data_IF_231134044130
#
_entry.id   IF_231134044130
#
_cell.length_a   1.000
_cell.length_b   1.000
_cell.length_c   1.000
_cell.angle_alpha   90.00
_cell.angle_beta   90.00
_cell.angle_gamma   90.00
#
_symmetry.space_group_name_H-M   'P 1'
#
loop_
_entity.id
_entity.type
_entity.pdbx_description
1 polymer ?
#
# COMPACT_ATOMS: atom_id res chain seq x y z
N UNK A 1 -11.16 -1.72 1.17
CA UNK A 1 -11.79 -2.36 2.29
C UNK A 1 -11.65 -1.48 3.48
N UNK A 2 -12.97 -1.41 4.30
CA UNK A 2 -13.82 -0.76 5.07
C UNK A 2 -12.48 -1.54 6.43
N UNK A 3 -12.44 -0.20 7.28
CA UNK A 3 -12.04 0.04 8.55
C UNK A 3 -12.40 -1.42 9.63
N UNK A 4 -13.81 -1.90 9.39
CA UNK A 4 -14.06 -2.87 9.96
C UNK A 4 -13.58 -4.08 9.38
N UNK A 5 -13.75 -4.38 7.97
CA UNK A 5 -13.34 -5.36 7.19
C UNK A 5 -11.72 -5.88 7.57
N UNK A 6 -10.76 -4.62 7.31
CA UNK A 6 -9.08 -4.69 7.70
C UNK A 6 -9.49 -5.75 9.07
N UNK A 7 -9.79 -4.69 10.37
CA UNK A 7 -9.78 -5.34 11.43
C UNK A 7 -11.00 -7.04 11.61
N UNK A 8 -11.41 -7.34 10.89
CA UNK A 8 -12.17 -8.64 10.48
C UNK A 8 -10.85 -9.57 9.88
N UNK A 9 -10.23 -9.13 9.31
CA UNK A 9 -9.27 -9.96 8.20
C UNK A 9 -7.42 -9.22 8.38
N UNK A 10 -7.35 -8.98 9.45
CA UNK A 10 -5.84 -8.79 9.44
C UNK A 10 -4.99 -10.00 10.33
N UNK A 11 -3.92 -10.31 9.19
CA UNK A 11 -3.12 -11.44 9.32
C UNK A 11 -2.81 -11.72 11.05
N UNK A 12 -2.44 -12.97 11.36
CA UNK A 12 -2.25 -12.89 12.76
C UNK A 12 -0.97 -12.29 13.19
N UNK A 13 -0.22 -12.12 12.20
CA UNK A 13 1.46 -11.18 13.09
C UNK A 13 0.48 -9.69 13.24
N UNK A 14 -0.45 -9.42 13.57
CA UNK A 14 -0.81 -8.18 13.75
C UNK A 14 -0.53 -7.92 15.79
N UNK A 15 -0.43 -9.11 16.03
CA UNK A 15 -0.40 -9.04 17.92
C UNK A 15 1.21 -9.02 17.72
N UNK A 16 2.23 -9.42 16.82
CA UNK A 16 3.37 -8.54 17.02
C UNK A 16 3.59 -6.51 17.33
N UNK A 17 2.69 -6.42 16.87
CA UNK A 17 2.71 -4.91 17.02
C UNK A 17 1.91 -4.19 17.93
N UNK A 18 2.27 -2.90 18.71
CA UNK A 18 1.72 -2.48 20.27
C UNK A 18 0.83 -1.07 19.46
N UNK A 19 -0.47 -0.84 19.76
CA UNK A 19 -0.80 0.54 19.17
C UNK A 19 0.37 1.93 19.44
N UNK A 20 0.93 1.47 20.84
CA UNK A 20 2.43 2.96 20.25
C UNK A 20 3.45 2.87 19.53
N UNK A 21 3.67 1.68 18.59
CA UNK A 21 4.13 1.60 17.46
C UNK A 21 3.93 2.94 16.28
N UNK A 22 2.28 3.48 16.46
CA UNK A 22 2.06 4.05 15.81
C UNK A 22 3.04 5.32 15.64
N UNK A 23 3.28 5.83 16.89
CA UNK A 23 4.32 6.82 17.08
C UNK A 23 5.79 6.97 16.40
N UNK A 24 5.97 5.52 15.99
CA UNK A 24 6.94 5.29 14.98
C UNK A 24 7.19 5.38 13.24
N UNK A 25 5.94 5.39 13.02
CA UNK A 25 5.58 5.67 11.52
C UNK A 25 5.81 7.15 11.16
N UNK A 26 5.97 6.79 10.04
CA UNK A 26 6.27 8.68 9.13
C UNK A 26 4.96 9.43 9.29
N UNK A 27 5.37 10.41 8.84
CA UNK A 27 4.00 11.74 8.60
C UNK A 27 3.30 11.27 7.17
N UNK A 28 3.58 10.89 6.20
CA UNK A 28 3.13 10.51 5.04
C UNK A 28 2.04 9.06 5.48
N UNK A 29 2.60 7.98 5.85
CA UNK A 29 1.86 6.94 6.69
C UNK A 29 0.97 7.00 7.61
N UNK A 30 1.41 8.11 8.79
CA UNK A 30 -0.17 8.44 9.68
C UNK A 30 -1.15 9.42 8.54
N UNK A 31 -0.48 10.34 7.77
CA UNK A 31 -1.85 10.87 7.72
C UNK A 31 -2.62 9.98 6.27
N UNK A 32 -2.08 9.17 5.55
CA UNK A 32 -2.92 8.18 4.66
C UNK A 32 -3.47 7.42 5.77
N UNK A 33 -3.31 6.67 6.78
CA UNK A 33 -4.24 5.71 7.71
C UNK A 33 -5.34 6.94 8.16
N UNK A 34 -4.92 8.11 8.69
CA UNK A 34 -5.99 8.96 9.36
C UNK A 34 -6.80 9.73 8.29
N UNK A 35 -6.15 9.67 6.28
CA UNK A 35 -7.32 10.19 5.91
C UNK A 35 -8.74 10.32 5.84
N UNK A 36 -9.79 10.86 6.07
CA UNK A 36 -10.98 11.40 6.33
C UNK A 36 -11.72 9.72 5.10
N UNK A 37 -12.27 9.21 5.27
CA UNK A 37 -12.68 8.10 4.74
C UNK A 37 -13.22 6.80 5.40
N UNK A 38 -13.64 5.55 4.51
CA UNK A 38 -14.69 4.24 5.16
C UNK A 38 -13.03 3.59 6.36
N UNK A 39 -12.11 3.74 5.78
CA UNK A 39 -11.06 2.77 6.08
C UNK A 39 -9.95 3.65 7.02
N UNK A 40 -10.51 4.90 7.41
CA UNK A 40 -9.57 5.68 8.23
C UNK A 40 -9.61 5.31 9.80
N UNK A 41 -8.48 5.07 10.20
CA UNK A 41 -8.15 4.80 12.02
C UNK A 41 -9.00 5.94 12.27
N UNK A 42 -10.50 5.86 13.73
CA UNK A 42 -10.74 6.53 14.30
C UNK A 42 -9.63 7.14 15.14
N UNK A 43 -9.63 9.23 15.25
CA UNK A 43 -8.60 9.21 16.19
C UNK A 43 -9.43 8.42 18.05
N UNK A 44 -10.25 8.46 18.18
CA UNK A 44 -11.08 7.98 19.27
C UNK A 44 -10.12 6.58 19.48
N UNK A 45 -10.21 5.89 18.79
CA UNK A 45 -9.45 4.47 19.39
C UNK A 45 -8.37 4.97 19.46
N UNK A 46 -7.16 5.87 18.52
CA UNK A 46 -6.06 6.11 18.89
C UNK A 46 -5.74 6.63 20.80
N UNK A 47 -6.61 7.93 20.74
CA UNK A 47 -7.32 8.23 22.03
C UNK A 47 -7.14 7.48 23.31
N UNK A 48 -8.14 6.50 23.16
CA UNK A 48 -8.49 5.58 24.44
C UNK A 48 -7.42 3.98 24.25
N UNK A 49 -6.49 3.93 23.28
CA UNK A 49 -5.36 2.94 23.36
C UNK A 49 -4.16 3.73 24.23
N UNK A 50 -3.86 4.62 23.48
CA UNK A 50 -2.74 5.35 23.70
C UNK A 50 -2.77 6.90 24.98
N UNK A 51 -4.02 7.05 24.89
CA UNK A 51 -4.04 8.37 25.57
C UNK A 51 -3.08 7.96 27.12
N UNK A 52 -3.22 7.51 27.56
CA UNK A 52 -2.28 7.42 28.84
C UNK A 52 -0.63 7.58 28.52
N UNK A 53 0.10 6.87 27.34
CA UNK A 53 1.15 7.15 26.54
C UNK A 53 1.23 8.47 26.22
N UNK A 54 1.92 9.36 27.60
CA UNK A 54 2.14 10.91 26.49
C UNK A 54 2.85 10.59 25.40
N UNK A 55 3.94 10.51 25.62
CA UNK A 55 5.23 10.53 24.45
C UNK A 55 4.48 10.23 23.85
N UNK A 56 3.90 9.18 23.12
CA UNK A 56 3.62 8.46 22.22
C UNK A 56 2.28 9.42 21.39
N UNK A 57 1.30 10.37 22.25
CA UNK A 57 0.53 10.08 21.79
C UNK A 57 0.70 11.93 20.99
N UNK A 58 1.67 12.24 22.01
CA UNK A 58 2.51 13.58 21.26
C UNK A 58 2.88 13.99 19.92
N UNK A 59 3.94 12.75 20.08
CA UNK A 59 4.68 12.40 18.82
C UNK A 59 3.49 12.28 17.61
N UNK A 60 2.32 11.33 17.95
CA UNK A 60 1.23 11.16 16.49
C UNK A 60 0.66 12.51 16.23
N UNK A 61 0.51 13.19 17.42
CA UNK A 61 -0.72 14.54 17.40
C UNK A 61 0.53 15.40 16.49
N UNK A 62 1.93 15.68 17.11
CA UNK A 62 2.48 16.27 15.78
C UNK A 62 3.04 16.19 14.55
N UNK A 63 2.54 14.93 13.95
CA UNK A 63 2.96 14.26 13.11
C UNK A 63 1.64 14.70 11.93
N UNK A 64 0.10 15.04 12.71
CA UNK A 64 -0.83 14.80 12.07
C UNK A 64 -1.15 16.55 11.18
N UNK A 65 -2.08 16.83 10.50
CA UNK A 65 -2.90 18.06 10.57
C UNK A 65 -3.39 18.92 11.70
N UNK A 66 -2.76 20.11 12.15
CA UNK A 66 -3.14 20.63 13.54
C UNK A 66 -4.17 20.57 13.95
N UNK A 67 -5.17 21.03 13.32
CA UNK A 67 -6.61 20.64 13.82
C UNK A 67 -7.10 19.30 14.68
N UNK A 68 -6.51 18.34 13.68
CA UNK A 68 -6.45 16.62 14.54
C UNK A 68 -5.52 16.47 14.83
N UNK A 69 -4.49 16.70 15.71
CA UNK A 69 -3.24 16.49 16.32
C UNK A 69 -4.10 17.28 17.55
N UNK A 70 -4.43 18.64 17.62
CA UNK A 70 -5.30 19.47 19.02
C UNK A 70 -6.68 18.38 19.04
N UNK A 71 -7.50 17.89 18.03
CA UNK A 71 -8.19 16.99 18.66
C UNK A 71 -7.69 15.71 19.14
N UNK A 72 -6.97 15.04 18.45
CA UNK A 72 -6.49 13.73 19.39
C UNK A 72 -5.94 14.39 20.74
N UNK A 73 -5.40 15.00 20.55
CA UNK A 73 -4.53 15.22 22.36
C UNK A 73 -6.11 15.74 23.31
N UNK A 74 -6.81 16.25 22.55
CA UNK A 74 -7.82 16.77 23.71
C UNK A 74 -8.64 15.37 24.09
N UNK A 75 -9.28 14.06 23.06
CA UNK A 75 -9.55 13.28 23.52
C UNK A 75 -8.66 12.79 24.10
N UNK A 76 -7.35 12.11 24.27
CA UNK A 76 -6.66 11.36 25.11
C UNK A 76 -6.25 11.75 26.08
N UNK A 77 -7.23 13.05 26.61
CA UNK A 77 -7.41 13.17 28.46
C UNK A 77 -8.46 13.09 28.81
N UNK A 78 -9.48 11.88 28.18
CA UNK A 78 -10.33 11.44 28.63
C UNK A 78 -9.93 10.23 29.53
N UNK A 79 -10.74 9.50 30.70
CA UNK A 79 -10.46 8.73 31.28
C UNK A 79 -11.54 7.34 30.16
N UNK A 80 -10.63 6.22 30.08
CA UNK A 80 -10.54 4.75 29.53
C UNK A 80 -11.03 3.65 30.51
N UNK A 81 -12.20 3.13 30.58
CA UNK A 81 -11.73 1.48 31.14
C UNK A 81 -10.57 0.35 30.41
N UNK A 82 -9.63 -0.27 31.58
CA UNK A 82 -9.40 -0.84 30.65
C UNK A 82 -9.19 -1.63 29.44
N UNK A 83 -10.73 -2.18 30.19
CA UNK A 83 -11.25 -3.01 28.82
C UNK A 83 -11.18 -2.72 26.90
N UNK A 84 -11.69 -1.63 27.71
CA UNK A 84 -12.14 -0.41 26.20
C UNK A 84 -10.87 0.18 25.64
N UNK A 85 -9.76 0.03 26.36
CA UNK A 85 -8.07 0.18 25.67
C UNK A 85 -7.84 -0.85 25.31
N UNK A 86 -7.35 -2.10 25.63
CA UNK A 86 -7.32 -2.88 24.88
C UNK A 86 -7.98 -3.36 23.75
N UNK A 87 -9.02 -3.07 23.59
CA UNK A 87 -10.28 -3.72 22.45
C UNK A 87 -9.98 -2.14 21.25
N UNK A 88 -9.67 -1.11 21.57
CA UNK A 88 -9.29 -0.25 20.85
C UNK A 88 -7.70 -0.47 20.29
N UNK A 89 -6.90 -0.69 21.21
CA UNK A 89 -5.28 -0.74 21.05
C UNK A 89 -5.68 -2.31 19.82
N UNK A 90 -6.07 -3.07 20.22
CA UNK A 90 -6.30 -4.48 18.91
C UNK A 90 -6.49 -4.07 17.49
N UNK A 91 -8.04 -3.06 17.86
CA UNK A 91 -8.34 -2.35 16.46
C UNK A 91 -7.34 -1.83 15.95
N UNK A 92 -6.85 -1.28 16.39
CA UNK A 92 -5.73 0.01 15.67
C UNK A 92 -4.70 -0.69 15.07
N UNK A 93 -4.21 -1.63 15.64
CA UNK A 93 -3.10 -2.53 14.99
C UNK A 93 -3.42 -3.41 14.19
N UNK A 94 -4.43 -4.29 14.36
CA UNK A 94 -5.06 -4.64 13.15
C UNK A 94 -5.35 -3.89 11.80
N UNK A 95 -6.13 -2.48 12.08
CA UNK A 95 -6.35 -1.96 10.86
C UNK A 95 -4.80 -0.82 10.19
N UNK A 96 -3.75 -0.60 11.09
CA UNK A 96 -2.43 -0.17 10.57
C UNK A 96 -1.71 -0.99 10.04
N UNK A 97 -2.04 -2.79 10.28
CA UNK A 97 -1.47 -4.17 10.18
C UNK A 97 -0.07 -4.06 8.89
N UNK A 98 -0.73 -3.56 7.46
CA UNK A 98 0.20 -3.44 6.79
C UNK A 98 1.21 -1.99 6.90
N UNK A 99 0.60 -1.04 7.09
CA UNK A 99 1.60 0.37 7.19
C UNK A 99 3.24 -0.17 8.78
N UNK A 100 2.38 -0.59 9.31
CA UNK A 100 3.29 -1.54 10.57
C UNK A 100 4.23 -2.12 9.95
N UNK A 101 3.78 -3.11 9.38
CA UNK A 101 4.72 -4.06 8.66
C UNK A 101 5.47 -3.51 7.58
N UNK A 102 5.41 -2.61 6.59
CA UNK A 102 5.85 -1.63 5.16
C UNK A 102 7.08 -0.77 6.32
N UNK A 103 6.88 0.04 7.46
CA UNK A 103 7.76 0.49 8.10
C UNK A 103 8.35 -0.01 9.15
N UNK A 104 8.27 -0.79 9.97
CA UNK A 104 8.83 -1.45 11.18
C UNK A 104 9.38 -3.07 11.10
N UNK A 105 8.89 -3.96 9.85
CA UNK A 105 9.19 -5.26 9.67
C UNK A 105 9.25 -5.16 8.20
N UNK A 106 9.61 -4.13 7.59
CA UNK A 106 10.08 -4.34 5.95
C UNK A 106 10.94 -5.30 5.67
N UNK A 107 11.72 -6.20 5.97
CA UNK A 107 12.35 -7.46 5.75
C UNK A 107 11.28 -8.43 5.59
N UNK A 108 10.07 -8.87 6.88
CA UNK A 108 9.42 -9.63 6.96
C UNK A 108 8.57 -9.53 5.38
N UNK A 109 8.45 -8.06 4.93
CA UNK A 109 7.10 -7.64 3.77
C UNK A 109 8.33 -8.53 2.19
N UNK A 110 9.48 -7.93 2.66
CA UNK A 110 10.64 -8.27 1.81
C UNK A 110 10.53 -9.91 1.34
N UNK A 111 10.70 -10.53 2.18
CA UNK A 111 10.61 -12.21 2.12
C UNK A 111 9.48 -12.68 1.72
N UNK A 112 8.15 -11.85 2.17
CA UNK A 112 7.21 -12.34 1.42
C UNK A 112 6.99 -12.22 -0.10
N UNK A 113 7.16 -10.58 -0.61
CA UNK A 113 7.31 -10.42 -1.60
C UNK A 113 8.45 -11.58 -2.55
N UNK A 114 9.05 -12.42 -2.10
CA UNK A 114 10.54 -13.40 -2.09
C UNK A 114 9.92 -14.30 -2.84
N UNK A 115 8.45 -14.36 -1.46
CA UNK A 115 7.81 -15.88 -1.73
C UNK A 115 7.02 -16.33 -2.44
N UNK A 116 6.07 -14.85 -2.73
CA UNK A 116 5.08 -15.16 -3.40
C UNK A 116 5.50 -14.86 -5.00
N UNK A 117 5.98 -15.17 -6.02
CA UNK A 117 6.34 -15.22 -7.29
C UNK A 117 5.19 -14.32 -7.82
N UNK A 118 5.03 -13.77 -9.02
CA UNK A 118 4.38 -13.10 -10.03
C UNK A 118 4.07 -14.18 -11.39
N UNK A 119 2.92 -14.19 -11.44
CA UNK A 119 2.97 -15.62 -12.35
C UNK A 119 3.56 -15.21 -14.28
N UNK A 120 4.30 -15.75 -14.52
CA UNK A 120 5.01 -15.83 -15.17
C UNK A 120 4.27 -14.99 -16.72
N UNK A 121 3.36 -15.86 -16.87
CA UNK A 121 2.64 -15.74 -18.64
C UNK A 121 2.04 -14.07 -18.26
N UNK A 122 1.82 -13.84 -16.90
CA UNK A 122 1.37 -12.66 -16.67
C UNK A 122 2.23 -11.25 -17.01
N UNK A 123 3.47 -11.81 -16.61
CA UNK A 123 4.98 -10.88 -16.94
C UNK A 123 5.12 -10.51 -18.01
N UNK A 124 4.53 -11.75 -18.77
CA UNK A 124 5.00 -11.93 -20.38
C UNK A 124 4.08 -10.93 -21.04
N UNK A 125 3.07 -10.79 -20.60
CA UNK A 125 1.72 -10.09 -21.24
C UNK A 125 1.72 -8.53 -20.87
N UNK A 126 2.38 -8.21 -19.79
CA UNK A 126 2.44 -7.02 -19.95
C UNK A 126 3.32 -5.89 -20.74
N UNK A 127 2.54 -4.98 -21.44
CA UNK A 127 3.51 -4.22 -22.57
C UNK A 127 4.91 -3.57 -22.01
N UNK A 128 5.69 -3.96 -21.28
CA UNK A 128 6.93 -3.46 -21.19
C UNK A 128 7.94 -3.06 -21.67
N UNK A 129 8.34 -3.69 -22.93
CA UNK A 129 9.54 -3.49 -23.69
C UNK A 129 9.59 -2.62 -24.64
N UNK A 130 10.72 -1.98 -24.43
CA UNK A 130 11.20 -0.15 -24.84
C UNK A 130 10.29 0.69 -24.43
N UNK A 131 9.19 0.27 -23.28
CA UNK A 131 8.05 1.36 -22.94
C UNK A 131 8.49 2.51 -21.74
N UNK A 132 8.39 3.92 -21.82
CA UNK A 132 8.40 4.21 -20.54
C UNK A 132 7.19 3.89 -19.33
N UNK A 133 8.12 3.59 -18.18
CA UNK A 133 6.98 2.65 -17.56
C UNK A 133 7.13 3.41 -16.00
N UNK A 134 5.90 3.85 -15.43
CA UNK A 134 6.07 4.48 -13.96
C UNK A 134 5.25 3.13 -13.35
N UNK A 135 5.88 2.37 -12.57
CA UNK A 135 5.29 1.33 -11.54
C UNK A 135 5.40 2.70 -9.99
N UNK A 136 3.92 1.77 -9.73
CA UNK A 136 2.98 2.83 -8.47
C UNK A 136 3.43 1.72 -7.30
N UNK A 137 3.22 1.96 -6.37
CA UNK A 137 3.92 1.19 -5.19
C UNK A 137 4.52 0.18 -5.16
N UNK A 138 5.92 0.00 -5.73
CA UNK A 138 6.76 -0.66 -6.00
C UNK A 138 7.18 -1.43 -5.17
N UNK A 139 6.97 -1.16 -3.67
CA UNK A 139 7.57 -2.04 -2.11
C UNK A 139 8.78 -2.19 -2.55
N UNK A 140 9.79 -3.21 -2.18
CA UNK A 140 10.94 -3.89 -2.35
C UNK A 140 11.54 -3.84 -3.63
N UNK A 141 10.85 -4.09 -4.91
CA UNK A 141 11.08 -3.95 -5.89
C UNK A 141 10.46 -5.78 -6.79
N UNK A 142 9.37 -6.28 -6.19
CA UNK A 142 8.79 -7.13 -6.87
C UNK A 142 8.63 -7.55 -8.34
N UNK A 143 7.57 -6.14 -8.24
CA UNK A 143 7.34 -6.01 -10.36
C UNK A 143 8.09 -5.45 -10.69
N UNK A 144 9.13 -4.58 -9.93
CA UNK A 144 10.28 -3.76 -10.35
C UNK A 144 11.70 -4.58 -10.81
N UNK A 145 11.53 -6.02 -10.57
CA UNK A 145 12.89 -7.28 -10.90
C UNK A 145 12.45 -7.16 -12.27
N UNK A 146 11.05 -7.62 -12.84
CA UNK A 146 10.40 -8.17 -14.13
C UNK A 146 10.50 -6.97 -15.14
N UNK A 147 10.29 -5.66 -14.59
CA UNK A 147 10.60 -4.21 -15.74
C UNK A 147 12.01 -4.11 -15.80
N UNK A 148 12.72 -4.36 -15.32
CA UNK A 148 14.36 -3.68 -15.15
C UNK A 148 14.73 -4.45 -16.52
N UNK A 149 15.76 -3.99 -17.55
CA UNK A 149 15.89 -4.70 -18.43
C UNK A 149 14.74 -4.86 -19.83
N UNK A 150 13.73 -4.30 -19.44
CA UNK A 150 12.75 -4.55 -20.19
C UNK A 150 12.13 -2.66 -20.84
N UNK A 151 11.98 -2.59 -20.03
CA UNK A 151 11.49 -0.55 -20.26
C UNK A 151 12.63 0.51 -20.57
N UNK A 152 12.91 1.15 -21.40
CA UNK A 152 13.13 2.29 -21.92
C UNK A 152 13.30 3.46 -20.77
N UNK A 153 12.97 3.37 -19.98
CA UNK A 153 12.95 4.37 -18.89
C UNK A 153 11.97 3.58 -17.39
N UNK A 154 12.43 3.70 -16.51
CA UNK A 154 11.41 2.91 -15.43
C UNK A 154 11.44 3.84 -14.01
N UNK A 155 10.61 4.46 -13.94
CA UNK A 155 10.22 4.90 -12.73
C UNK A 155 9.36 4.61 -11.31
N UNK A 156 9.79 3.81 -10.89
CA UNK A 156 9.64 3.25 -9.49
C UNK A 156 9.42 3.74 -8.45
N UNK A 157 7.92 4.48 -7.72
CA UNK A 157 7.39 5.37 -7.37
C UNK A 157 6.96 4.52 -5.61
N UNK A 158 7.67 4.78 -4.47
CA UNK A 158 7.14 4.20 -3.18
C UNK A 158 7.46 4.94 -1.75
N UNK A 159 6.35 4.94 -1.15
CA UNK A 159 5.89 6.05 -0.47
C UNK A 159 6.68 5.72 0.79
N UNK A 160 6.95 4.45 1.63
CA UNK A 160 7.74 3.80 2.32
C UNK A 160 9.09 3.84 2.42
N UNK A 161 9.62 4.75 3.60
CA UNK A 161 11.20 5.14 3.11
C UNK A 161 12.07 3.48 3.79
N UNK A 162 11.57 2.75 4.25
CA UNK A 162 12.49 1.40 4.67
C UNK A 162 12.38 0.64 2.73
N UNK A 163 10.67 0.36 2.66
CA UNK A 163 11.21 -0.05 1.36
C UNK A 163 11.69 0.27 -0.10
N UNK A 164 11.55 1.83 0.06
CA UNK A 164 12.52 2.68 -1.01
C UNK A 164 13.83 2.04 -1.27
N UNK A 165 14.75 2.10 0.29
CA UNK A 165 15.81 1.90 0.61
C UNK A 165 16.28 0.84 0.02
N UNK A 166 15.38 -0.44 0.28
CA UNK A 166 16.01 -1.80 -0.44
C UNK A 166 15.58 -1.62 -2.06
N UNK A 167 14.53 -1.26 -2.19
CA UNK A 167 14.55 -0.75 -3.80
C UNK A 167 15.77 0.00 -4.78
N UNK A 168 16.27 1.03 -4.39
CA UNK A 168 17.40 1.83 -4.71
C UNK A 168 18.48 0.64 -4.66
N UNK A 169 18.55 0.42 -3.90
CA UNK A 169 20.21 -0.96 -3.61
C UNK A 169 19.39 -1.90 -4.72
N UNK A 170 18.60 -2.59 -4.99
CA UNK A 170 18.57 -4.06 -5.54
C UNK A 170 18.27 -2.97 -6.82
N UNK A 171 17.98 -1.91 -7.32
CA UNK A 171 17.35 -1.54 -8.74
C UNK A 171 17.88 -0.41 -9.06
N UNK A 172 19.26 -0.16 -9.06
CA UNK A 172 20.07 0.82 -9.14
C UNK A 172 19.65 1.79 -11.04
N UNK A 173 19.20 0.64 -11.76
CA UNK A 173 18.66 1.32 -13.36
C UNK A 173 17.01 1.77 -13.11
N UNK A 174 16.56 1.61 -12.19
CA UNK A 174 15.12 2.60 -11.69
C UNK A 174 15.77 4.05 -11.57
N UNK A 175 14.47 4.71 -11.67
CA UNK A 175 14.56 6.03 -11.13
C UNK A 175 13.59 6.01 -9.99
N UNK A 176 14.00 5.93 -8.53
CA UNK A 176 12.98 5.77 -7.49
C UNK A 176 12.80 7.30 -6.48
N UNK A 177 11.57 7.07 -6.51
CA UNK A 177 10.78 8.45 -6.28
C UNK A 177 9.72 8.37 -4.91
N UNK A 178 10.55 9.08 -3.88
CA UNK A 178 9.11 9.13 -2.86
C UNK A 178 7.62 9.48 -3.17
N UNK A 179 6.32 8.64 -4.18
CA UNK A 179 4.89 9.12 -4.00
C UNK A 179 3.96 8.43 -3.40
N UNK A 180 2.67 8.70 -3.12
CA UNK A 180 1.30 8.06 -2.51
C UNK A 180 0.79 8.30 -4.08
N UNK A 181 -0.20 7.34 -4.57
CA UNK A 181 -1.04 6.88 -5.55
C UNK A 181 -1.90 7.76 -5.93
N UNK A 182 -2.53 8.56 -4.90
CA UNK A 182 -3.50 9.90 -5.43
C UNK A 182 -2.84 11.33 -5.76
N UNK A 183 -1.58 11.08 -5.34
CA UNK A 183 -0.52 12.69 -6.27
C UNK A 183 0.53 12.07 -6.60
N UNK A 184 0.79 11.48 -8.35
CA UNK A 184 1.91 11.51 -8.49
C UNK A 184 2.71 12.38 -9.14
N UNK A 185 4.18 12.55 -8.98
CA UNK A 185 5.47 13.88 -9.34
C UNK A 185 5.28 13.16 -10.92
N UNK A 186 4.19 12.66 -11.61
CA UNK A 186 5.14 12.40 -12.96
C UNK A 186 3.94 13.35 -13.74
N UNK A 187 4.70 13.58 -15.06
CA UNK A 187 3.88 14.92 -15.82
C UNK A 187 2.69 13.37 -16.55
N UNK A 188 1.54 14.66 -16.56
CA UNK A 188 0.53 14.33 -17.31
C UNK A 188 1.07 13.81 -18.88
N UNK A 189 0.56 12.79 -19.45
CA UNK A 189 0.82 11.89 -20.72
C UNK A 189 2.25 11.42 -20.97
N UNK A 190 3.18 11.15 -19.73
CA UNK A 190 4.33 10.63 -19.78
C UNK A 190 4.37 9.01 -20.19
N UNK A 191 3.91 8.42 -19.67
CA UNK A 191 3.83 7.08 -19.07
C UNK A 191 3.78 6.44 -20.63
N UNK A 192 3.62 5.30 -21.10
CA UNK A 192 3.53 4.06 -22.20
C UNK A 192 2.83 3.13 -21.68
N UNK A 193 3.00 2.83 -20.64
CA UNK A 193 2.93 2.15 -19.18
C UNK A 193 2.84 2.47 -18.24
N UNK A 194 1.91 2.68 -17.25
CA UNK A 194 1.57 3.12 -15.87
C UNK A 194 0.98 1.56 -15.26
N UNK A 195 1.51 1.14 -14.02
CA UNK A 195 2.04 -0.27 -13.26
C UNK A 195 1.42 -0.38 -12.25
N UNK A 196 1.19 -0.99 -11.27
CA UNK A 196 1.01 -1.62 -9.87
C UNK A 196 0.64 -2.64 -9.82
N UNK A 197 1.50 -3.23 -8.52
CA UNK A 197 1.48 -4.70 -7.87
C UNK A 197 0.78 -4.78 -6.51
N UNK A 198 -0.80 -5.75 -6.40
CA UNK A 198 -1.29 -5.37 -5.29
C UNK A 198 -1.24 -4.55 -4.29
N UNK A 199 -1.66 -3.13 -4.62
CA UNK A 199 -1.31 -1.90 -4.08
C UNK A 199 -2.75 -1.64 -3.58
N UNK A 200 -3.61 -1.40 -4.91
CA UNK A 200 -4.68 -0.48 -4.73
C UNK A 200 -6.24 -1.08 -4.99
N UNK A 201 -7.02 -0.31 -4.27
CA UNK A 201 -8.46 -1.09 -4.60
C UNK A 201 -9.48 0.26 -3.97
N UNK A 202 -10.76 -0.03 -3.96
CA UNK A 202 -11.33 0.82 -4.40
C UNK A 202 -11.88 1.95 -2.92
N UNK A 203 -11.10 1.83 -1.64
CA UNK A 203 -11.43 2.21 -0.68
C UNK A 203 -10.07 2.83 -0.48
N UNK A 204 -10.18 4.26 0.26
CA UNK A 204 -9.04 5.17 1.35
C UNK A 204 -8.62 3.98 2.04
N UNK A 205 -7.18 3.45 2.82
CA UNK A 205 -6.10 3.89 2.10
C UNK A 205 -5.76 3.23 0.56
N UNK A 206 -6.35 2.68 0.26
CA UNK A 206 -5.74 1.16 -0.99
C UNK A 206 -6.18 2.59 -2.39
N UNK A 207 -6.45 3.88 -2.00
CA UNK A 207 -6.32 4.79 -3.12
C UNK A 207 -7.41 5.38 -3.56
N UNK A 208 -8.45 4.27 -4.05
CA UNK A 208 -9.75 4.52 -4.13
C UNK A 208 -9.89 5.60 -5.64
N UNK A 209 -11.34 6.13 -6.34
CA UNK A 209 -11.13 7.38 -7.28
C UNK A 209 -10.28 7.76 -7.34
N UNK A 210 -9.47 8.76 -6.26
CA UNK A 210 -8.18 9.64 -6.73
C UNK A 210 -7.18 9.00 -7.46
N UNK A 211 -6.90 7.28 -6.87
CA UNK A 211 -5.30 7.06 -7.66
C UNK A 211 -6.20 6.73 -9.57
N UNK A 212 -7.04 6.17 -9.78
CA UNK A 212 -7.69 5.56 -10.88
C UNK A 212 -7.20 7.25 -11.41
N UNK A 213 -7.72 8.33 -11.13
CA UNK A 213 -7.64 9.38 -11.88
C UNK A 213 -6.24 10.12 -11.94
N UNK A 214 -5.08 9.66 -11.25
CA UNK A 214 -3.76 10.15 -11.49
C UNK A 214 -3.25 8.79 -12.43
N UNK A 215 -3.26 7.35 -12.08
CA UNK A 215 -2.62 6.52 -12.89
C UNK A 215 -3.21 7.07 -14.37
N UNK A 216 -4.43 7.13 -14.71
CA UNK A 216 -4.93 7.37 -16.06
C UNK A 216 -4.09 9.09 -16.22
N UNK A 217 -4.24 9.70 -15.42
CA UNK A 217 -3.28 11.19 -15.99
C UNK A 217 -1.84 10.93 -16.28
N UNK A 218 -1.45 10.14 -15.73
CA UNK A 218 -0.09 9.75 -16.26
C UNK A 218 0.16 9.15 -17.47
N UNK A 219 -0.48 7.87 -17.96
CA UNK A 219 -0.67 7.62 -18.94
C UNK A 219 -0.29 8.28 -20.24
N UNK A 220 -0.07 8.48 -21.40
CA UNK A 220 -0.07 8.66 -22.83
C UNK A 220 -1.71 8.36 -23.03
N UNK A 221 -2.02 8.99 -24.00
CA UNK A 221 -3.34 8.84 -24.99
C UNK A 221 -3.05 7.75 -25.87
N UNK A 222 -3.79 6.31 -26.19
CA UNK A 222 -3.21 5.65 -26.41
C UNK A 222 -2.35 4.52 -26.06
N UNK A 223 -1.86 4.72 -24.27
CA UNK A 223 -1.12 4.33 -23.13
C UNK A 223 -1.68 3.56 -22.37
N UNK A 224 -1.28 2.67 -21.47
CA UNK A 224 -1.59 1.30 -21.12
C UNK A 224 -1.89 1.60 -19.45
N UNK A 225 -2.78 1.34 -18.25
CA UNK A 225 -2.77 1.22 -17.37
C UNK A 225 -3.24 -0.38 -16.77
N UNK A 226 -1.78 -0.90 -16.18
CA UNK A 226 -1.74 -2.51 -15.87
C UNK A 226 -1.83 -2.63 -14.39
N UNK A 227 -3.12 -3.52 -13.64
CA UNK A 227 -3.09 -3.35 -12.36
C UNK A 227 -2.88 -4.90 -12.05
N UNK A 228 -1.51 -5.14 -11.42
CA UNK A 228 -1.24 -7.04 -11.31
C UNK A 228 -2.09 -6.96 -9.58
N UNK A 229 -3.15 -8.12 -9.89
CA UNK A 229 -4.26 -8.50 -8.83
C UNK A 229 -4.44 -7.43 -7.57
N UNK A 230 -4.94 -6.09 -8.02
CA UNK A 230 -5.50 -5.07 -7.41
C UNK A 230 -6.43 -5.85 -6.42
N UNK A 231 -6.77 -5.11 -5.07
CA UNK A 231 -8.15 -5.98 -4.62
C UNK A 231 -9.79 -5.86 -5.28
N UNK A 232 -10.79 -6.12 -5.19
CA UNK A 232 -11.56 -6.42 -5.45
C UNK A 232 -11.62 -5.74 -7.59
N UNK A 233 -11.21 -7.04 -7.83
CA UNK A 233 -11.25 -6.81 -9.70
C UNK A 233 -12.78 -6.37 -9.97
N UNK A 234 -13.61 -6.71 -9.60
CA UNK A 234 -14.87 -6.02 -9.67
C UNK A 234 -15.25 -4.53 -10.11
N UNK A 235 -14.55 -3.89 -9.19
CA UNK A 235 -14.15 -2.36 -9.17
C UNK A 235 -13.51 -1.81 -10.28
N UNK A 236 -12.53 -2.78 -10.47
CA UNK A 236 -11.60 -1.87 -11.80
C UNK A 236 -12.53 -1.87 -12.73
N UNK A 237 -13.31 -3.40 -13.06
CA UNK A 237 -14.27 -3.60 -14.32
C UNK A 237 -14.79 -2.45 -14.89
N UNK A 238 -15.80 -2.34 -13.75
CA UNK A 238 -16.71 -1.52 -13.80
C UNK A 238 -16.21 0.45 -14.25
N UNK A 239 -15.06 0.24 -14.40
CA UNK A 239 -14.41 1.23 -14.64
C UNK A 239 -13.37 0.91 -15.81
N UNK A 240 -13.81 -0.05 -16.88
CA UNK A 240 -12.85 -0.23 -18.22
C UNK A 240 -11.80 -0.70 -17.77
N UNK A 241 -11.69 -1.84 -17.09
CA UNK A 241 -10.50 -2.40 -16.80
C UNK A 241 -11.00 -4.21 -17.41
N UNK A 242 -9.92 -4.33 -18.28
CA UNK A 242 -10.12 -5.82 -18.75
C UNK A 242 -9.23 -7.05 -17.73
N UNK A 243 -10.27 -7.82 -17.16
CA UNK A 243 -9.74 -8.88 -15.63
C UNK A 243 -8.72 -10.06 -17.44
N UNK A 244 -8.02 -10.71 -16.78
CA UNK A 244 -7.09 -11.76 -17.46
C UNK A 244 -6.99 -12.19 -15.78
N UNK A 245 -7.47 -13.99 -16.36
CA UNK A 245 -6.50 -14.47 -14.86
C UNK A 245 -5.68 -15.66 -15.11
N UNK A 246 -4.57 -15.56 -14.84
CA UNK A 246 -3.88 -16.92 -14.88
C UNK A 246 -3.43 -17.58 -13.68
N UNK A 247 -3.11 -19.24 -14.12
CA UNK A 247 -3.08 -19.66 -13.13
C UNK A 247 -1.96 -19.39 -12.30
N UNK A 248 -2.14 -19.21 -10.65
CA UNK A 248 -1.30 -18.87 -9.52
C UNK A 248 -0.04 -19.82 -9.35
N UNK A 249 1.44 -19.00 -9.45
CA UNK A 249 2.09 -20.04 -9.17
C UNK A 249 2.78 -20.46 -7.95
N UNK A 250 3.28 -21.32 -8.06
CA UNK A 250 3.10 -21.97 -6.48
C UNK A 250 4.23 -20.52 -5.87
N UNK A 251 3.81 -20.98 -4.12
CA UNK A 251 4.08 -19.84 -3.47
C UNK A 251 4.50 -20.93 -2.19
N UNK A 252 5.24 -20.86 -1.36
CA UNK A 252 6.05 -21.48 -0.26
C UNK A 252 6.40 -20.14 0.89
N UNK A 253 5.89 -20.35 2.19
CA UNK A 253 6.23 -19.70 3.00
C UNK A 253 7.02 -20.37 4.00
N UNK A 254 7.72 -19.92 4.48
CA UNK A 254 8.41 -20.75 5.93
C UNK A 254 7.09 -20.56 7.37
N UNK A 255 7.34 -21.28 8.13
CA UNK A 255 6.62 -21.04 8.68
C UNK A 255 6.20 -20.24 9.77
N UNK A 256 7.60 -18.84 10.05
CA UNK A 256 7.97 -17.48 10.31
C UNK A 256 6.78 -16.53 9.78
N UNK A 257 7.32 -16.86 8.25
CA UNK A 257 6.33 -15.93 7.62
C UNK A 257 4.33 -16.68 7.35
N UNK A 258 4.35 -17.72 7.41
CA UNK A 258 2.83 -17.93 7.23
C UNK A 258 1.89 -17.71 8.72
N UNK A 259 2.97 -17.95 9.66
CA UNK A 259 2.43 -17.02 11.22
C UNK A 259 2.57 -16.32 11.14
N UNK A 260 3.27 -15.01 10.35
CA UNK A 260 2.96 -13.22 10.18
C UNK A 260 1.38 -13.02 9.36
N UNK A 261 1.64 -13.61 8.09
CA UNK A 261 1.02 -13.33 6.70
C UNK A 261 -0.21 -14.17 6.54
N UNK A 262 -0.29 -15.46 7.05
CA UNK A 262 -1.86 -16.08 6.86
C UNK A 262 -0.96 -16.81 5.29
N UNK A 263 -1.98 -17.97 4.69
CA UNK A 263 -1.57 -18.75 3.46
C UNK A 263 -0.40 -17.67 2.20
N UNK A 264 -0.82 -18.09 1.54
CA UNK A 264 0.21 -17.10 0.50
C UNK A 264 -1.05 -17.28 -0.40
N UNK A 265 -0.39 -15.58 -1.44
CA UNK A 265 -1.23 -14.77 -1.76
C UNK A 265 -0.75 -14.69 -3.17
N UNK A 266 0.09 -15.30 -4.28
CA UNK A 266 1.10 -14.77 -5.56
C UNK A 266 -0.34 -14.34 -6.40
N UNK A 267 0.63 -13.24 -6.89
CA UNK A 267 0.19 -12.23 -8.14
C UNK A 267 -0.29 -12.90 -9.19
N UNK A 268 -1.41 -12.99 -9.52
CA UNK A 268 -2.11 -13.96 -10.56
C UNK A 268 -2.88 -13.62 -11.54
N UNK A 269 -3.78 -12.10 -11.20
CA UNK A 269 -4.48 -11.51 -12.35
C UNK A 269 -4.06 -10.44 -12.49
N UNK A 270 -4.69 -9.69 -13.78
CA UNK A 270 -3.99 -8.51 -14.49
C UNK A 270 -5.62 -7.90 -15.11
N UNK A 271 -5.35 -7.10 -14.68
CA UNK A 271 -6.09 -5.96 -14.88
C UNK A 271 -5.89 -4.74 -16.18
N UNK A 272 -6.17 -4.49 -17.10
CA UNK A 272 -5.68 -3.47 -18.48
C UNK A 272 -6.89 -2.95 -18.93
N UNK A 273 -6.41 -1.50 -18.89
CA UNK A 273 -7.21 -0.23 -19.79
C UNK A 273 -6.39 0.38 -20.65
N UNK A 274 -6.38 0.17 -22.03
CA UNK A 274 -5.63 1.18 -22.83
C UNK A 274 -6.65 1.63 -22.83
N UNK A 275 -6.05 3.84 -22.74
CA UNK A 275 -6.48 5.20 -22.74
C UNK A 275 -6.93 5.78 -24.18
N UNK A 276 -7.82 5.95 -24.33
CA UNK A 276 -8.38 6.32 -25.46
C UNK A 276 -7.39 7.39 -26.22
N UNK A 277 -6.92 7.47 -27.52
CA UNK A 277 -6.61 9.04 -28.19
C UNK A 277 -7.85 9.81 -27.95
N UNK A 278 -7.13 11.06 -27.21
CA UNK A 278 -8.21 12.15 -27.08
C UNK A 278 -8.03 12.72 -28.62
#
# INVERSE_FOLDING_TARGET
MRYADAVATAPPGSERFRATDLARLGRTTLNLLFEPGPSALPLEDVAAAIGEEREALHAIASLLPAARGERLLRLGQRPVAAAEREAAARRLVRGAFWYLTYELASHLWDCLAAAEPIAPELLADLPADGARIVEVGAGSGRLTAALTGRARTLIALEPCPPLRRLLRTRHPGAWVVAAVGHRLPIVSGWADLVVSCATFGPHPPLGGPPVVAELERCSRPGGIVALVSPEEPAWWEARGYDLHVYPAPPAHLDAELEAFFGPPHPPHRLLLKRLVPQ
#
